data_IF_468613995238
#
_entry.id   IF_468613995238
#
_cell.length_a   1.000
_cell.length_b   1.000
_cell.length_c   1.000
_cell.angle_alpha   90.00
_cell.angle_beta   90.00
_cell.angle_gamma   90.00
#
_symmetry.space_group_name_H-M   'P 1'
#
loop_
_entity.id
_entity.type
_entity.pdbx_description
1 polymer ?
#
# COMPACT_ATOMS: atom_id res chain seq x y z
N UNK A 1 -0.94 21.68 0.00
CA UNK A 1 0.09 21.43 -1.06
C UNK A 1 -1.40 20.29 -1.66
N UNK A 2 -2.48 20.82 -2.44
CA UNK A 2 -3.43 20.22 -2.54
C UNK A 2 -2.79 18.67 -3.62
N UNK A 3 -3.47 17.60 -3.07
CA UNK A 3 -3.58 16.24 -3.95
C UNK A 3 -4.87 16.02 -4.52
N UNK A 4 -4.35 15.35 -5.66
CA UNK A 4 -5.73 14.83 -6.52
C UNK A 4 -5.35 13.02 -6.64
N UNK A 5 -5.65 12.06 -6.45
CA UNK A 5 -5.31 10.88 -6.80
C UNK A 5 -5.96 10.12 -8.07
N UNK A 6 -5.62 10.37 -9.13
CA UNK A 6 -6.15 10.44 -10.25
C UNK A 6 -6.45 8.95 -11.03
N UNK A 7 -5.18 8.07 -10.63
CA UNK A 7 -5.23 6.43 -10.95
C UNK A 7 -3.95 5.67 -10.50
N UNK A 8 -4.77 4.22 -10.01
CA UNK A 8 -3.65 3.84 -9.68
C UNK A 8 -3.94 2.20 -10.21
N UNK A 9 -2.39 1.41 -10.14
CA UNK A 9 -1.89 0.34 -10.82
C UNK A 9 -1.09 -0.66 -10.10
N UNK A 10 -1.73 -2.15 -9.54
CA UNK A 10 -1.06 -3.30 -9.43
C UNK A 10 -0.04 -4.00 -10.76
N UNK A 11 0.83 -3.94 -9.88
CA UNK A 11 1.76 -5.09 -10.97
C UNK A 11 2.56 -5.81 -9.44
N UNK A 12 2.23 -7.42 -10.35
CA UNK A 12 2.92 -8.70 -9.63
C UNK A 12 3.91 -9.53 -10.49
N UNK A 13 5.08 -9.66 -9.82
CA UNK A 13 6.03 -10.46 -9.85
C UNK A 13 6.41 -11.90 -9.10
N UNK A 14 7.06 -13.04 -9.56
CA UNK A 14 7.51 -13.70 -8.51
C UNK A 14 8.20 -13.94 -8.43
N UNK A 15 8.96 -13.57 -7.08
CA UNK A 15 10.49 -14.30 -6.88
C UNK A 15 11.40 -15.26 -6.36
N UNK A 16 12.32 -15.88 -6.21
CA UNK A 16 12.61 -16.83 -6.01
C UNK A 16 13.68 -16.34 -4.56
N UNK A 17 14.17 -16.92 -3.38
CA UNK A 17 15.09 -16.43 -2.15
C UNK A 17 16.30 -16.84 -2.32
N UNK A 18 17.38 -16.14 -2.53
CA UNK A 18 18.70 -16.12 -2.52
C UNK A 18 18.88 -17.62 -1.48
N UNK A 19 18.31 -17.88 -0.79
CA UNK A 19 18.15 -19.23 0.16
C UNK A 19 17.41 -19.32 1.21
N UNK A 20 16.54 -20.36 1.69
CA UNK A 20 15.15 -20.72 2.47
C UNK A 20 15.18 -20.08 3.61
N UNK A 21 14.05 -19.40 3.74
CA UNK A 21 14.12 -18.37 4.59
C UNK A 21 13.02 -18.58 5.84
N UNK A 22 13.28 -19.29 7.14
CA UNK A 22 12.30 -19.91 7.63
C UNK A 22 11.80 -18.44 9.00
N UNK A 23 10.79 -18.95 9.41
CA UNK A 23 9.89 -18.24 10.35
C UNK A 23 8.53 -18.72 10.86
N UNK A 24 8.70 -18.99 12.35
CA UNK A 24 7.25 -19.89 12.88
C UNK A 24 7.37 -21.11 12.29
N UNK A 25 5.67 -21.26 11.67
CA UNK A 25 5.48 -22.71 10.67
C UNK A 25 5.96 -22.66 9.62
N UNK A 26 6.46 -21.65 8.73
CA UNK A 26 6.42 -21.10 7.40
C UNK A 26 8.34 -21.38 7.24
N UNK A 27 8.39 -21.77 5.93
CA UNK A 27 9.51 -22.01 5.25
C UNK A 27 9.74 -21.37 3.79
N UNK A 28 9.95 -20.15 3.49
CA UNK A 28 9.70 -19.36 2.47
C UNK A 28 10.55 -19.47 0.92
N UNK A 29 10.93 -19.97 -0.07
CA UNK A 29 11.87 -20.13 -0.93
C UNK A 29 11.12 -19.60 -2.04
N UNK A 30 9.82 -19.18 -2.48
CA UNK A 30 9.01 -18.34 -3.18
C UNK A 30 8.52 -17.43 -2.39
N UNK A 31 8.03 -16.44 -2.99
CA UNK A 31 6.66 -15.02 -2.86
C UNK A 31 6.89 -14.34 -3.47
N UNK A 32 5.18 -14.02 -3.78
CA UNK A 32 5.05 -12.54 -4.62
C UNK A 32 5.62 -11.25 -4.23
N UNK A 33 6.05 -10.82 -5.53
CA UNK A 33 6.27 -8.91 -4.97
C UNK A 33 5.66 -8.09 -6.02
N UNK A 34 4.79 -7.44 -5.13
CA UNK A 34 3.67 -6.06 -5.35
C UNK A 34 4.22 -4.89 -5.39
N UNK A 35 4.29 -4.05 -6.53
CA UNK A 35 3.96 -2.80 -6.68
C UNK A 35 3.11 -2.16 -7.02
N UNK A 36 2.82 -1.40 -6.72
CA UNK A 36 1.67 -0.18 -6.84
C UNK A 36 2.15 1.26 -7.16
N UNK A 37 1.61 1.51 -8.32
CA UNK A 37 2.01 3.05 -8.96
C UNK A 37 0.34 3.48 -8.45
N UNK A 38 0.66 4.97 -7.77
CA UNK A 38 -0.05 5.63 -8.38
C UNK A 38 -0.24 6.90 -9.29
N UNK A 39 -1.13 7.69 -9.98
CA UNK A 39 -0.59 8.99 -10.65
C UNK A 39 -1.64 9.87 -10.02
N UNK A 40 -0.84 10.84 -9.46
CA UNK A 40 -1.20 12.14 -8.73
C UNK A 40 -1.32 13.85 -9.53
N UNK A 41 -2.00 14.25 -9.26
CA UNK A 41 -2.03 15.93 -9.40
C UNK A 41 -1.86 16.29 -7.87
N UNK A 42 -0.53 17.25 -7.60
CA UNK A 42 0.29 18.18 -6.15
C UNK A 42 0.15 19.21 -7.09
N UNK A 43 -0.44 19.91 -6.27
CA UNK A 43 -0.39 21.38 -6.61
C UNK A 43 -1.09 21.87 -8.12
N UNK A 44 -1.75 21.36 -8.59
CA UNK A 44 -2.32 21.10 -9.99
C UNK A 44 -0.92 20.51 -11.17
N UNK A 45 0.36 20.36 -10.65
CA UNK A 45 1.13 19.13 -11.24
C UNK A 45 0.71 17.93 -11.04
N UNK A 46 1.15 17.21 -12.81
CA UNK A 46 0.60 15.40 -12.97
C UNK A 46 2.07 15.01 -12.25
N UNK A 47 1.75 14.25 -11.43
CA UNK A 47 3.23 13.44 -10.75
C UNK A 47 2.79 12.15 -10.97
N UNK A 48 3.92 10.75 -10.34
CA UNK A 48 3.57 10.12 -10.40
C UNK A 48 4.29 9.13 -8.83
N UNK A 49 3.82 8.22 -8.25
CA UNK A 49 4.91 7.49 -7.34
C UNK A 49 4.26 6.12 -7.21
N UNK A 50 5.36 5.37 -6.55
CA UNK A 50 5.15 3.68 -6.63
C UNK A 50 5.86 3.05 -4.93
N UNK A 51 5.06 2.15 -4.87
CA UNK A 51 5.74 1.51 -3.52
C UNK A 51 5.55 0.14 -4.23
N UNK A 52 6.45 -0.50 -3.34
CA UNK A 52 6.28 -2.52 -3.36
C UNK A 52 6.44 -2.99 -2.17
N UNK A 53 6.00 -4.41 -2.21
CA UNK A 53 6.31 -5.19 -0.68
C UNK A 53 6.32 -6.44 -1.25
N UNK A 54 6.80 -7.55 -0.36
CA UNK A 54 6.25 -8.83 -0.78
C UNK A 54 4.87 -8.99 0.03
N UNK A 55 4.73 -9.74 -0.47
CA UNK A 55 3.10 -10.85 0.02
C UNK A 55 3.77 -12.26 0.70
N UNK A 56 4.53 -11.73 1.75
CA UNK A 56 4.90 -13.16 2.56
C UNK A 56 3.48 -13.96 3.32
N UNK A 57 3.76 -14.99 3.18
CA UNK A 57 2.83 -15.72 3.86
C UNK A 57 2.88 -15.93 5.17
N UNK A 58 2.02 -16.28 5.89
CA UNK A 58 1.59 -16.65 7.48
C UNK A 58 2.14 -15.41 7.94
N UNK A 59 1.82 -14.11 7.72
CA UNK A 59 2.69 -12.82 8.29
C UNK A 59 1.49 -12.20 9.08
N UNK A 60 0.42 -11.89 8.38
CA UNK A 60 -0.82 -11.05 8.73
C UNK A 60 -1.85 -11.73 9.86
N UNK A 61 -2.28 -13.27 9.19
CA UNK A 61 -2.94 -14.07 9.75
C UNK A 61 -2.01 -15.51 9.80
N UNK A 62 -2.22 -15.70 11.60
CA UNK A 62 -1.51 -16.95 12.00
C UNK A 62 -2.81 -18.53 11.58
N UNK A 63 -3.75 -18.61 10.85
CA UNK A 63 -4.46 -19.35 10.53
C UNK A 63 -3.72 -20.41 10.02
N UNK A 64 -3.57 -21.84 10.72
CA UNK A 64 -2.57 -22.56 10.03
C UNK A 64 -3.18 -23.72 9.32
N UNK A 65 -5.12 -23.49 8.87
CA UNK A 65 -5.77 -24.28 8.34
C UNK A 65 -5.81 -24.10 6.59
N UNK A 66 -5.12 -22.15 6.57
CA UNK A 66 -5.52 -21.36 5.13
C UNK A 66 -4.20 -21.71 4.49
N UNK A 67 -4.78 -21.99 3.12
CA UNK A 67 -3.79 -22.11 2.17
C UNK A 67 -2.92 -21.02 1.92
N UNK A 68 -1.85 -21.00 1.30
CA UNK A 68 -1.15 -19.58 1.52
C UNK A 68 -1.56 -18.75 0.07
N UNK A 69 -2.59 -18.91 -0.93
CA UNK A 69 -3.22 -18.37 -1.94
C UNK A 69 -4.08 -17.84 -1.20
N UNK A 70 -4.80 -18.38 -0.43
CA UNK A 70 -5.83 -17.54 0.15
C UNK A 70 -5.41 -16.59 1.35
N UNK A 71 -4.28 -16.60 1.83
CA UNK A 71 -3.53 -15.35 2.38
C UNK A 71 -3.08 -14.17 1.43
N UNK A 72 -2.45 -15.24 0.03
CA UNK A 72 -2.17 -13.76 -0.85
C UNK A 72 -3.60 -13.36 -1.43
N UNK A 73 -4.51 -13.68 -1.92
CA UNK A 73 -5.84 -13.24 -1.84
C UNK A 73 -6.54 -12.54 -0.96
N UNK A 74 -6.15 -12.45 0.35
CA UNK A 74 -6.31 -11.41 1.35
C UNK A 74 -5.76 -9.89 1.29
N UNK A 75 -4.41 -10.26 1.28
CA UNK A 75 -3.26 -8.94 0.84
C UNK A 75 -3.87 -8.34 -0.25
N UNK A 76 -4.05 -8.85 -1.45
CA UNK A 76 -4.63 -8.29 -2.69
C UNK A 76 -6.14 -7.86 -2.58
N UNK A 77 -6.92 -8.56 -1.84
CA UNK A 77 -8.20 -7.98 -1.56
C UNK A 77 -8.12 -6.60 -0.79
N UNK A 78 -7.27 -5.98 0.44
CA UNK A 78 -7.30 -5.36 1.26
C UNK A 78 -6.38 -4.08 0.21
N UNK A 79 -5.25 -4.34 -0.22
CA UNK A 79 -4.67 -3.32 -1.52
C UNK A 79 -5.35 -2.85 -1.90
N UNK A 80 -6.31 -3.71 -3.00
CA UNK A 80 -7.51 -3.28 -4.07
C UNK A 80 -8.40 -2.10 -3.58
N UNK A 81 -9.18 -2.81 -2.12
CA UNK A 81 -9.85 -2.07 -1.62
C UNK A 81 -9.11 -0.39 -1.04
N UNK A 82 -8.14 -0.71 -0.15
CA UNK A 82 -7.10 0.82 0.04
C UNK A 82 -6.98 1.75 -1.60
N UNK A 83 -6.70 1.27 -2.90
CA UNK A 83 -6.69 2.05 -3.90
C UNK A 83 -8.06 2.18 -4.68
N UNK A 84 -9.00 1.76 -3.98
CA UNK A 84 -10.53 2.24 -4.26
C UNK A 84 -11.01 3.14 -3.40
N UNK A 85 -10.78 2.92 -2.45
CA UNK A 85 -10.64 4.12 -1.49
C UNK A 85 -10.06 5.88 -1.99
N UNK A 86 -9.05 5.45 -2.23
CA UNK A 86 -8.21 6.56 -3.24
C UNK A 86 -8.14 7.00 -4.21
N UNK A 87 -8.71 6.42 -5.30
CA UNK A 87 -9.34 6.91 -6.47
C UNK A 87 -10.11 7.91 -6.46
N UNK A 88 -9.60 8.87 -7.22
CA UNK A 88 -10.80 10.20 -6.90
C UNK A 88 -10.67 11.06 -5.61
N UNK A 89 -9.96 10.96 -4.85
CA UNK A 89 -9.67 11.64 -3.56
C UNK A 89 -8.82 12.72 -3.70
N UNK A 90 -9.57 13.99 -3.72
CA UNK A 90 -9.22 15.19 -3.60
C UNK A 90 -9.01 15.69 -2.27
N UNK A 91 -7.77 16.26 -1.32
CA UNK A 91 -7.36 16.50 -0.54
C UNK A 91 -6.36 17.99 0.07
N UNK A 92 -6.33 18.90 0.98
CA UNK A 92 -5.44 20.06 0.76
C UNK A 92 -4.36 19.09 1.25
N UNK A 93 -3.86 18.36 1.06
CA UNK A 93 -2.09 17.76 1.81
C UNK A 93 -2.38 16.09 1.76
N UNK A 94 -1.26 15.34 1.33
CA UNK A 94 -0.98 14.39 1.30
C UNK A 94 -1.35 13.56 2.74
N UNK A 95 -1.14 14.02 3.71
CA UNK A 95 -1.68 13.91 4.93
C UNK A 95 -2.90 13.64 5.64
N UNK A 96 -3.80 14.98 4.76
CA UNK A 96 -4.94 14.49 5.09
C UNK A 96 -6.13 13.42 3.80
N UNK A 97 -5.04 12.95 2.74
CA UNK A 97 -5.41 12.06 2.09
C UNK A 97 -5.64 10.85 2.87
N UNK A 98 -4.27 10.70 2.86
CA UNK A 98 -4.02 9.15 3.77
C UNK A 98 -4.90 8.87 5.00
N UNK A 99 -5.01 10.33 5.82
CA UNK A 99 -6.25 10.15 7.34
C UNK A 99 -7.47 9.78 6.47
N UNK A 100 -8.28 10.24 5.49
CA UNK A 100 -9.47 10.00 4.81
C UNK A 100 -9.47 8.03 4.55
N UNK A 101 -8.49 7.54 3.78
CA UNK A 101 -8.34 6.70 3.11
C UNK A 101 -8.17 5.30 4.44
N UNK A 102 -7.38 6.22 5.33
CA UNK A 102 -7.33 5.19 6.59
C UNK A 102 -8.69 4.97 6.77
N UNK A 103 -9.49 6.02 7.68
CA UNK A 103 -10.41 5.47 8.30
C UNK A 103 -11.60 5.36 7.18
N UNK A 104 -11.80 5.12 5.96
CA UNK A 104 -12.55 4.64 5.21
C UNK A 104 -12.26 2.87 5.33
N UNK A 105 -10.66 2.99 4.86
CA UNK A 105 -10.32 1.15 5.30
C UNK A 105 -10.81 0.60 6.71
N UNK A 106 -10.73 1.36 7.80
CA UNK A 106 -10.87 1.11 8.76
C UNK A 106 -12.71 0.84 9.04
N UNK A 107 -13.72 1.28 8.42
CA UNK A 107 -14.65 1.14 8.75
C UNK A 107 -14.84 0.10 8.06
N UNK A 108 -14.46 -0.13 6.32
CA UNK A 108 -14.62 -1.69 5.83
C UNK A 108 -14.02 -2.51 6.59
N UNK A 109 -13.08 -2.56 6.72
CA UNK A 109 -12.51 -3.56 7.79
C UNK A 109 -13.45 -4.04 8.55
N UNK A 110 -13.83 -3.48 9.46
CA UNK A 110 -14.74 -3.27 10.84
C UNK A 110 -15.96 -4.71 10.15
N UNK A 111 -15.99 -3.85 9.09
CA UNK A 111 -17.66 -4.41 8.82
C UNK A 111 -17.48 -6.01 7.90
N UNK A 112 -16.07 -6.17 7.38
CA UNK A 112 -15.74 -7.83 6.61
C UNK A 112 -14.93 -8.48 7.54
N UNK A 113 -15.27 -8.19 8.67
CA UNK A 113 -14.11 -8.75 10.41
C UNK A 113 -12.50 -8.99 9.99
N UNK A 114 -12.05 -8.01 9.26
CA UNK A 114 -10.78 -8.01 8.63
C UNK A 114 -9.57 -7.32 10.14
N UNK A 115 -8.62 -8.44 10.55
CA UNK A 115 -7.57 -7.58 11.21
C UNK A 115 -7.00 -6.30 10.92
N UNK A 116 -6.83 -5.48 11.87
CA UNK A 116 -6.63 -3.90 11.34
C UNK A 116 -4.71 -4.11 10.98
N UNK A 117 -4.53 -5.03 11.00
CA UNK A 117 -2.65 -5.00 10.60
C UNK A 117 -2.57 -5.98 9.23
N UNK A 118 -4.15 -6.72 8.47
CA UNK A 118 -4.08 -7.23 7.50
C UNK A 118 -4.84 -5.73 6.57
N UNK A 119 -5.90 -5.03 7.06
CA UNK A 119 -6.64 -3.81 6.87
C UNK A 119 -5.37 -2.83 5.95
N UNK A 120 -4.93 -2.50 7.05
CA UNK A 120 -3.36 -1.19 7.01
C UNK A 120 -2.30 -1.64 5.77
N UNK A 121 -2.09 -3.04 5.94
CA UNK A 121 -1.25 -3.05 4.57
C UNK A 121 -1.25 -2.84 3.51
N UNK A 122 -2.76 -2.69 2.65
CA UNK A 122 -3.34 -2.08 1.96
C UNK A 122 -3.12 -0.48 2.09
N UNK A 123 -3.43 0.63 2.93
CA UNK A 123 -3.09 1.86 2.98
C UNK A 123 -1.92 2.02 3.50
N UNK A 124 -0.72 0.93 3.54
CA UNK A 124 0.73 1.99 3.93
C UNK A 124 1.46 1.83 2.44
N UNK A 125 0.69 0.85 1.06
CA UNK A 125 1.25 0.83 -0.18
C UNK A 125 0.90 2.39 -0.90
N UNK A 126 -0.34 2.47 -0.46
CA UNK A 126 -1.03 3.79 -1.12
C UNK A 126 -0.52 4.94 -0.75
N UNK A 127 -0.36 4.83 1.28
CA UNK A 127 0.52 5.81 1.44
C UNK A 127 2.16 6.59 0.94
N UNK A 128 2.92 5.18 0.95
CA UNK A 128 4.00 5.19 0.61
C UNK A 128 4.55 5.89 -1.21
N UNK A 129 3.35 5.63 -1.69
CA UNK A 129 3.29 5.73 -3.06
C UNK A 129 2.94 7.25 -3.34
N UNK A 130 1.84 7.39 -2.59
CA UNK A 130 1.14 9.13 -2.82
C UNK A 130 2.62 10.18 -2.18
N UNK A 131 3.39 9.45 -0.96
CA UNK A 131 4.73 10.00 -0.32
C UNK A 131 5.36 10.15 -1.51
N UNK A 132 5.92 9.49 -2.46
CA UNK A 132 6.83 9.21 -3.53
C UNK A 132 6.37 10.61 -4.52
N UNK A 133 5.19 10.40 -4.95
CA UNK A 133 4.49 11.29 -6.05
C UNK A 133 4.49 12.70 -5.33
N UNK A 134 4.54 13.07 -4.03
CA UNK A 134 4.51 14.49 -3.55
C UNK A 134 6.21 14.56 -3.69
N UNK A 135 7.21 13.81 -3.39
CA UNK A 135 8.51 14.19 -3.26
C UNK A 135 9.14 14.27 -4.62
N UNK A 136 8.48 13.97 -5.60
CA UNK A 136 9.22 14.24 -7.04
C UNK A 136 8.25 14.83 -7.38
N UNK A 137 6.93 15.38 -7.24
CA UNK A 137 6.51 16.58 -7.67
C UNK A 137 7.52 18.01 -7.46
N UNK A 138 7.54 17.96 -6.16
CA UNK A 138 8.77 18.53 -5.34
C UNK A 138 10.18 18.69 -5.51
N UNK A 139 10.46 17.93 -6.56
CA UNK A 139 12.35 17.53 -6.41
C UNK A 139 12.66 17.18 -4.93
N UNK A 140 11.94 16.89 -4.66
CA UNK A 140 12.72 16.56 -2.71
C UNK A 140 12.49 15.14 -2.73
N UNK A 141 14.00 14.42 -1.65
CA UNK A 141 14.23 13.56 -1.16
C UNK A 141 13.41 13.61 0.02
N UNK A 142 12.60 12.11 0.37
CA UNK A 142 12.10 12.05 1.63
C UNK A 142 12.59 12.69 2.85
N UNK A 143 13.30 12.67 3.21
CA UNK A 143 13.86 13.44 4.20
C UNK A 143 13.72 14.77 4.43
N UNK A 144 13.91 15.49 3.07
CA UNK A 144 13.93 16.85 2.96
C UNK A 144 12.42 17.31 3.40
N UNK A 145 11.49 16.57 2.37
CA UNK A 145 10.17 16.61 2.67
C UNK A 145 9.57 16.55 4.04
N UNK A 146 9.85 15.73 4.86
CA UNK A 146 9.34 15.45 6.63
C UNK A 146 10.15 16.67 6.95
N UNK A 147 10.95 16.92 7.08
CA UNK A 147 11.50 18.75 7.67
C UNK A 147 10.64 19.55 7.15
N UNK A 148 10.48 20.10 6.21
CA UNK A 148 9.52 21.23 5.83
C UNK A 148 8.36 21.17 5.83
N UNK A 149 7.65 19.89 5.75
CA UNK A 149 6.03 19.79 5.69
C UNK A 149 5.66 19.73 4.50
N UNK A 150 6.11 19.09 3.47
CA UNK A 150 5.95 19.18 2.41
C UNK A 150 5.04 18.19 2.06
#
# INVERSE_FOLDING_TARGET
MPVRINRGSIHQINLKTRMPFKYGIATMTEVPMLFLRLEAEVDGQQSKGTASDLLPPKWFTKVADDSLDKEIAGMLKVIRCALKHAIGLESPTAFSAWKKIYQAQSEWAQSENIPSLLAHFGTSLVERALIESVCRSKGKALGAALRDGT
#
